data_IF_258124987228
#
_entry.id   IF_258124987228
#
_cell.length_a   1.000
_cell.length_b   1.000
_cell.length_c   1.000
_cell.angle_alpha   90.00
_cell.angle_beta   90.00
_cell.angle_gamma   90.00
#
_symmetry.space_group_name_H-M   'P 1'
#
loop_
_entity.id
_entity.type
_entity.pdbx_description
1 polymer ?
#
# COMPACT_ATOMS: atom_id res chain seq x y z
N UNK A 1 -39.29 17.85 -7.59
CA UNK A 1 -38.37 19.03 -7.60
C UNK A 1 -38.35 18.61 -5.95
N UNK A 2 -38.86 18.65 -4.49
CA UNK A 2 -38.04 17.83 -3.19
C UNK A 2 -36.89 17.04 -3.42
N UNK A 3 -37.32 15.95 -4.07
CA UNK A 3 -36.32 14.62 -4.43
C UNK A 3 -35.16 15.05 -5.16
N UNK A 4 -35.16 16.21 -6.47
CA UNK A 4 -34.21 16.39 -7.25
C UNK A 4 -33.41 17.50 -6.92
N UNK A 5 -33.70 18.09 -5.54
CA UNK A 5 -33.18 19.03 -4.81
C UNK A 5 -32.25 18.47 -4.00
N UNK A 6 -32.85 17.14 -3.27
CA UNK A 6 -32.68 16.58 -2.25
C UNK A 6 -30.89 15.63 -3.48
N UNK A 7 -31.11 15.61 -4.08
CA UNK A 7 -29.74 14.90 -5.22
C UNK A 7 -28.72 15.85 -5.85
N UNK A 8 -29.32 17.19 -5.74
CA UNK A 8 -28.83 18.48 -5.95
C UNK A 8 -27.87 19.09 -5.10
N UNK A 9 -28.61 19.11 -3.91
CA UNK A 9 -28.04 18.97 -2.84
C UNK A 9 -26.82 18.15 -2.19
N UNK A 10 -27.11 17.11 -2.34
CA UNK A 10 -25.79 16.24 -1.66
C UNK A 10 -25.01 16.15 -2.48
N UNK A 11 -25.34 16.09 -4.28
CA UNK A 11 -23.83 16.23 -5.10
C UNK A 11 -23.25 17.55 -4.41
N UNK A 12 -23.73 18.58 -4.10
CA UNK A 12 -23.05 19.54 -4.09
C UNK A 12 -22.21 19.50 -2.49
N UNK A 13 -22.93 19.01 -1.71
CA UNK A 13 -22.21 18.86 -0.93
C UNK A 13 -20.95 17.49 -0.79
N UNK A 14 -21.32 16.44 -1.39
CA UNK A 14 -20.50 15.81 -1.54
C UNK A 14 -18.85 16.14 -2.61
N UNK A 15 -18.90 17.05 -3.85
CA UNK A 15 -18.13 18.11 -3.98
C UNK A 15 -17.22 18.82 -3.53
N UNK A 16 -17.95 19.22 -2.37
CA UNK A 16 -17.50 20.58 -1.01
C UNK A 16 -16.14 19.34 -0.46
N UNK A 17 -17.03 18.48 0.16
CA UNK A 17 -16.26 17.34 0.67
C UNK A 17 -15.19 16.89 0.11
N UNK A 18 -15.60 16.57 -0.70
CA UNK A 18 -13.77 15.90 -1.87
C UNK A 18 -13.09 16.94 -1.83
N UNK A 19 -13.37 18.59 -2.63
CA UNK A 19 -12.53 19.42 -2.18
C UNK A 19 -11.55 19.84 -1.16
N UNK A 20 -12.30 19.71 0.16
CA UNK A 20 -11.70 19.65 1.22
C UNK A 20 -10.81 18.43 1.59
N UNK A 21 -11.62 17.51 1.35
CA UNK A 21 -10.43 16.12 1.78
C UNK A 21 -8.84 16.53 0.02
N UNK A 22 -9.32 17.08 -0.82
CA UNK A 22 -8.13 17.16 -1.48
C UNK A 22 -6.77 18.17 -1.18
N UNK A 23 -7.57 18.78 -0.61
CA UNK A 23 -7.07 20.33 -0.22
C UNK A 23 -5.96 19.69 1.34
N UNK A 24 -6.86 19.34 2.25
CA UNK A 24 -6.31 18.82 3.64
C UNK A 24 -6.06 17.30 3.85
N UNK A 25 -5.97 16.55 3.21
CA UNK A 25 -5.63 15.25 3.42
C UNK A 25 -4.81 14.43 2.49
N UNK A 26 -5.39 14.93 0.98
CA UNK A 26 -4.63 14.67 -0.20
C UNK A 26 -3.32 14.96 -0.05
N UNK A 27 -2.92 16.39 0.12
CA UNK A 27 -1.76 17.22 0.15
C UNK A 27 -0.83 16.40 0.75
N UNK A 28 -0.75 15.81 2.18
CA UNK A 28 -0.14 14.82 2.94
C UNK A 28 0.63 14.14 2.22
N UNK A 29 -0.14 13.57 1.13
CA UNK A 29 0.56 12.43 0.09
C UNK A 29 1.15 13.09 -0.43
N UNK A 30 2.81 12.51 -0.24
CA UNK A 30 3.91 13.12 -1.14
C UNK A 30 4.82 12.32 -1.14
N UNK A 31 5.82 11.96 -2.18
CA UNK A 31 6.98 11.59 -2.39
C UNK A 31 7.98 11.15 -1.65
N UNK A 32 8.20 12.52 -0.94
CA UNK A 32 9.15 11.69 0.59
C UNK A 32 8.06 10.81 1.66
N UNK A 33 6.67 11.09 2.32
CA UNK A 33 6.48 10.42 2.79
C UNK A 33 6.18 9.26 2.12
N UNK A 34 5.81 9.10 0.65
CA UNK A 34 5.68 7.68 0.05
C UNK A 34 7.20 6.55 0.17
N UNK A 35 8.23 6.98 0.20
CA UNK A 35 9.90 6.91 0.70
C UNK A 35 9.86 6.29 1.77
N UNK A 36 9.24 6.70 2.98
CA UNK A 36 9.39 6.51 3.94
C UNK A 36 8.10 5.63 4.75
N UNK A 37 7.65 4.71 3.49
CA UNK A 37 6.46 3.80 4.11
C UNK A 37 7.20 2.93 4.48
N UNK A 38 6.51 2.06 5.52
CA UNK A 38 7.13 0.84 5.35
C UNK A 38 7.11 -0.33 4.65
N UNK A 39 7.96 -1.51 4.32
CA UNK A 39 7.93 -2.47 2.86
C UNK A 39 8.11 -1.25 1.86
N UNK A 40 7.93 -0.25 1.44
CA UNK A 40 8.21 0.30 0.34
C UNK A 40 9.76 0.34 0.03
N UNK A 41 10.32 -0.24 -0.79
CA UNK A 41 11.77 -0.35 -1.60
C UNK A 41 11.62 -0.29 -2.27
N UNK A 42 12.67 1.19 -2.65
CA UNK A 42 12.72 2.22 -4.10
C UNK A 42 13.34 1.48 -4.83
N UNK A 43 14.57 0.95 -4.39
CA UNK A 43 15.51 -0.05 -5.04
C UNK A 43 15.67 -1.07 -5.81
N UNK A 44 14.08 -1.50 -5.44
CA UNK A 44 14.01 -2.81 -6.39
C UNK A 44 13.34 -2.52 -7.66
N UNK A 45 13.73 -2.80 -8.95
CA UNK A 45 13.02 -2.58 -10.27
C UNK A 45 11.67 -2.85 -10.11
N UNK A 46 10.29 -2.15 -10.14
CA UNK A 46 9.08 -2.22 -10.16
C UNK A 46 8.50 -2.96 -11.23
N UNK A 47 8.49 -4.28 -11.87
CA UNK A 47 8.33 -4.83 -12.73
C UNK A 47 6.94 -3.49 -13.53
N UNK A 48 7.02 -3.50 -15.28
CA UNK A 48 6.16 -2.73 -16.06
C UNK A 48 6.39 -1.31 -15.51
N UNK A 49 7.23 -0.63 -14.92
CA UNK A 49 8.14 0.72 -15.10
C UNK A 49 9.17 0.72 -16.18
N UNK A 50 9.07 1.50 -16.60
CA UNK A 50 10.42 1.71 -17.42
C UNK A 50 11.44 2.93 -16.19
N UNK A 51 12.63 2.35 -16.46
CA UNK A 51 13.58 3.36 -15.63
C UNK A 51 13.35 4.92 -15.99
N UNK A 52 13.01 5.33 -16.97
CA UNK A 52 13.10 6.36 -17.44
C UNK A 52 12.28 7.37 -16.88
N UNK A 53 11.28 7.19 -15.63
CA UNK A 53 10.26 7.90 -15.05
C UNK A 53 10.62 8.40 -13.79
N UNK A 54 11.68 8.14 -13.12
CA UNK A 54 11.66 8.44 -11.87
C UNK A 54 12.24 9.77 -11.86
N UNK A 55 11.67 11.25 -11.18
CA UNK A 55 12.39 12.26 -11.00
C UNK A 55 13.56 12.35 -10.21
N UNK A 56 14.53 13.09 -11.13
CA UNK A 56 15.76 12.89 -10.08
C UNK A 56 15.50 13.22 -8.33
N UNK A 57 16.25 12.32 -7.69
CA UNK A 57 16.40 12.33 -6.33
C UNK A 57 17.21 13.91 -6.19
N UNK A 58 16.69 14.97 -5.25
CA UNK A 58 17.53 15.90 -4.74
C UNK A 58 18.32 15.59 -3.80
N UNK A 59 19.82 15.02 -4.17
CA UNK A 59 20.88 14.28 -3.31
C UNK A 59 21.59 15.63 -4.38
N UNK A 60 22.48 16.46 -3.39
CA UNK A 60 23.87 17.40 -3.58
C UNK A 60 23.63 18.37 -4.25
N UNK A 61 23.44 19.40 -3.60
CA UNK A 61 23.45 20.93 -3.74
C UNK A 61 25.02 20.99 -3.23
N UNK A 62 25.99 20.98 -4.74
CA UNK A 62 27.19 21.97 -4.42
C UNK A 62 27.39 23.11 -4.86
N UNK A 63 28.10 23.87 -4.56
CA UNK A 63 28.44 25.13 -4.68
C UNK A 63 29.10 25.62 -5.87
N UNK A 64 28.37 26.48 -6.53
CA UNK A 64 29.08 26.92 -7.79
C UNK A 64 28.37 28.34 -8.64
N UNK A 65 28.46 29.34 -8.22
CA UNK A 65 27.82 30.48 -9.08
C UNK A 65 28.36 30.63 -10.20
N UNK A 66 26.96 30.51 -11.11
CA UNK A 66 26.55 31.09 -11.99
C UNK A 66 25.28 31.90 -12.62
N UNK A 67 25.40 33.02 -12.67
CA UNK A 67 23.98 33.93 -13.18
C UNK A 67 23.62 33.18 -14.31
N UNK A 68 22.15 32.23 -14.35
CA UNK A 68 21.27 32.06 -15.46
C UNK A 68 19.66 32.69 -14.88
N UNK A 69 19.63 32.94 -16.23
CA UNK A 69 18.48 34.09 -16.83
C UNK A 69 17.51 32.88 -16.70
N UNK A 70 16.03 33.35 -15.37
CA UNK A 70 15.25 32.09 -15.38
C UNK A 70 14.53 32.11 -16.63
N UNK A 71 15.01 30.81 -17.12
CA UNK A 71 14.12 30.20 -18.41
C UNK A 71 12.56 29.53 -17.85
N UNK A 72 11.47 30.33 -17.65
CA UNK A 72 10.24 30.13 -17.47
C UNK A 72 10.04 28.21 -17.80
N UNK A 73 10.15 26.89 -16.49
CA UNK A 73 10.34 26.05 -16.64
C UNK A 73 9.16 25.72 -17.32
N UNK A 74 8.95 24.74 -18.83
CA UNK A 74 7.83 24.45 -19.24
C UNK A 74 7.43 23.43 -18.73
N UNK A 75 5.76 23.50 -18.10
CA UNK A 75 4.93 22.06 -17.23
C UNK A 75 5.09 21.01 -18.28
N UNK A 76 6.32 20.24 -17.27
CA UNK A 76 6.13 18.89 -18.36
C UNK A 76 4.48 18.81 -18.83
N UNK A 77 5.09 18.40 -20.14
CA UNK A 77 3.91 17.43 -21.24
C UNK A 77 3.73 16.34 -20.34
N UNK A 78 2.28 15.95 -20.09
CA UNK A 78 1.12 14.79 -19.89
C UNK A 78 1.92 13.43 -20.03
N UNK A 79 1.85 12.65 -19.75
CA UNK A 79 2.15 11.19 -20.29
C UNK A 79 1.28 10.88 -21.77
N UNK A 80 1.85 10.81 -22.56
CA UNK A 80 1.07 10.14 -23.43
C UNK A 80 -0.48 8.85 -23.08
N UNK A 81 -0.26 7.88 -22.04
CA UNK A 81 -0.25 7.02 -21.82
C UNK A 81 -1.06 7.09 -20.39
N UNK A 82 -1.01 8.31 -20.47
CA UNK A 82 -2.74 9.30 -19.55
C UNK A 82 -3.25 9.79 -20.36
N UNK A 83 -3.36 10.34 -21.37
CA UNK A 83 -4.24 10.75 -22.66
C UNK A 83 -5.49 9.82 -22.45
N UNK A 84 -6.60 10.92 -22.22
CA UNK A 84 -7.66 9.87 -21.63
C UNK A 84 -8.23 9.79 -20.40
N UNK A 85 -7.37 10.35 -19.65
CA UNK A 85 -7.70 10.52 -17.75
C UNK A 85 -7.67 11.58 -17.42
N UNK A 86 -8.32 11.75 -16.14
CA UNK A 86 -7.71 13.18 -15.84
C UNK A 86 -6.28 13.72 -15.50
N UNK A 87 -6.29 14.92 -15.47
CA UNK A 87 -4.73 14.97 -15.10
C UNK A 87 -4.83 15.23 -13.32
N UNK A 88 -3.84 13.87 -13.08
CA UNK A 88 -3.71 13.58 -11.47
C UNK A 88 -2.84 14.14 -11.01
N UNK A 89 -3.44 15.20 -9.48
CA UNK A 89 -2.29 15.87 -9.00
C UNK A 89 -1.02 14.70 -8.75
N UNK A 90 -0.11 15.32 -7.99
CA UNK A 90 1.05 14.48 -7.74
C UNK A 90 0.81 13.76 -6.53
N UNK A 91 0.24 14.28 -5.73
CA UNK A 91 -0.27 13.04 -4.88
C UNK A 91 -0.92 12.28 -5.26
N UNK A 92 -2.33 12.29 -5.87
CA UNK A 92 -2.81 11.23 -6.84
C UNK A 92 -1.73 10.57 -7.27
N UNK A 93 -1.38 10.72 -8.08
CA UNK A 93 0.12 9.96 -8.58
C UNK A 93 1.22 9.31 -7.92
N UNK A 94 1.37 9.35 -6.69
CA UNK A 94 1.68 8.45 -5.66
C UNK A 94 1.11 7.46 -5.06
N UNK A 95 -0.07 7.49 -4.81
CA UNK A 95 -1.06 6.74 -4.65
C UNK A 95 -1.37 5.72 -5.53
N UNK A 96 -0.66 5.80 -7.02
CA UNK A 96 -1.48 4.99 -8.19
C UNK A 96 -0.05 4.14 -8.02
N UNK A 97 1.03 5.05 -7.96
CA UNK A 97 2.56 4.79 -7.65
C UNK A 97 2.73 3.29 -6.72
N UNK A 98 2.02 3.94 -5.21
CA UNK A 98 1.71 2.87 -4.29
C UNK A 98 0.90 1.85 -4.42
N UNK A 99 0.17 1.69 -5.49
CA UNK A 99 -0.93 0.77 -5.76
C UNK A 99 0.14 -0.40 -7.03
N UNK A 100 0.45 0.10 -7.59
CA UNK A 100 1.36 -0.10 -8.45
C UNK A 100 2.45 -1.04 -8.01
N UNK A 101 3.09 -0.49 -6.91
CA UNK A 101 4.52 -1.55 -6.17
C UNK A 101 3.92 -2.39 -5.43
N UNK A 102 2.84 -2.36 -4.56
CA UNK A 102 2.36 -2.89 -3.87
C UNK A 102 1.16 -4.30 -5.04
N UNK A 103 1.12 -4.07 -6.05
CA UNK A 103 0.18 -4.87 -6.97
C UNK A 103 1.44 -5.73 -7.39
N UNK A 104 2.18 -5.38 -8.26
CA UNK A 104 3.87 -6.02 -8.40
C UNK A 104 4.65 -6.93 -7.68
N UNK A 105 4.26 -6.63 -6.14
CA UNK A 105 5.11 -7.08 -5.28
C UNK A 105 4.65 -8.52 -4.80
N UNK A 106 3.14 -8.55 -5.77
CA UNK A 106 2.17 -9.87 -5.23
C UNK A 106 2.35 -10.82 -6.58
N UNK A 107 3.48 -10.80 -7.29
CA UNK A 107 3.65 -11.38 -8.86
C UNK A 107 2.75 -11.49 -9.49
N UNK A 108 1.64 -10.95 -10.02
CA UNK A 108 0.64 -10.70 -10.56
C UNK A 108 0.85 -11.49 -11.75
N UNK A 109 0.04 -12.75 -12.54
CA UNK A 109 0.29 -13.09 -13.50
C UNK A 109 0.40 -12.61 -15.11
N UNK A 110 -0.16 -11.16 -14.76
CA UNK A 110 -0.19 -10.07 -16.01
C UNK A 110 0.33 -8.85 -15.23
N UNK A 111 1.06 -8.34 -15.18
CA UNK A 111 1.69 -7.14 -14.33
C UNK A 111 1.35 -5.83 -14.88
N UNK A 112 0.79 -5.18 -14.36
CA UNK A 112 0.57 -3.86 -14.81
C UNK A 112 0.71 -2.63 -14.39
N UNK A 113 0.88 -1.42 -14.88
CA UNK A 113 0.94 -0.03 -13.91
C UNK A 113 -0.07 0.35 -13.92
N UNK A 114 -0.77 0.69 -12.86
CA UNK A 114 -2.02 1.04 -12.59
C UNK A 114 -2.42 2.69 -12.60
N UNK A 115 -2.53 3.57 -13.79
CA UNK A 115 -2.83 4.34 -14.41
C UNK A 115 -4.36 5.17 -13.62
N UNK A 116 -4.77 4.39 -13.11
CA UNK A 116 -6.36 5.32 -12.83
C UNK A 116 -7.00 4.68 -11.70
N UNK A 117 -8.12 5.52 -10.98
CA UNK A 117 -9.19 4.97 -10.09
C UNK A 117 -10.38 4.52 -10.25
N UNK A 118 -10.63 3.94 -11.11
CA UNK A 118 -11.44 3.46 -11.70
C UNK A 118 -11.55 2.09 -12.55
N UNK A 119 -11.25 2.42 -13.84
CA UNK A 119 -11.03 0.66 -14.62
C UNK A 119 -9.79 -0.06 -13.75
N UNK A 120 -8.98 0.57 -13.48
CA UNK A 120 -7.97 -0.55 -13.05
C UNK A 120 -8.14 -0.93 -12.17
N UNK A 121 -9.33 -0.25 -11.13
CA UNK A 121 -9.49 -0.94 -9.88
C UNK A 121 -10.51 -1.92 -9.43
N UNK A 122 -11.48 -2.10 -11.05
CA UNK A 122 -12.88 -2.72 -11.08
C UNK A 122 -12.90 -3.89 -10.83
N UNK A 123 -11.94 -4.88 -11.07
CA UNK A 123 -11.76 -6.11 -10.93
C UNK A 123 -11.29 -6.95 -9.75
N UNK A 124 -11.09 -5.67 -8.84
CA UNK A 124 -10.69 -6.06 -7.54
C UNK A 124 -9.43 -6.57 -7.22
N UNK A 125 -9.00 -6.88 -8.11
CA UNK A 125 -7.41 -7.61 -7.92
C UNK A 125 -6.45 -7.24 -7.37
N UNK A 126 -6.57 -5.51 -7.56
CA UNK A 126 -5.61 -4.43 -7.18
C UNK A 126 -5.67 -4.48 -5.48
N UNK A 127 -6.86 -3.91 -5.13
CA UNK A 127 -7.47 -4.02 -4.05
C UNK A 127 -6.82 -5.44 -3.17
N UNK A 128 -7.14 -6.43 -3.32
CA UNK A 128 -6.99 -7.98 -3.02
C UNK A 128 -5.23 -7.37 -2.80
N UNK A 129 -4.66 -7.76 -3.57
CA UNK A 129 -3.60 -7.90 -3.94
C UNK A 129 -2.42 -6.52 -2.89
N UNK A 130 -2.96 -5.39 -2.80
CA UNK A 130 -2.73 -4.12 -2.03
C UNK A 130 -2.84 -5.19 -0.25
N UNK A 131 -3.80 -5.17 0.53
CA UNK A 131 -4.24 -5.85 1.06
C UNK A 131 -3.51 -7.31 1.65
N UNK A 132 -3.63 -8.03 0.90
CA UNK A 132 -2.69 -9.02 1.14
C UNK A 132 -1.02 -8.88 1.19
N UNK A 133 -0.73 -8.05 0.35
CA UNK A 133 0.91 -7.37 0.40
C UNK A 133 1.03 -6.84 2.08
N UNK A 134 0.29 -6.35 2.47
CA UNK A 134 0.43 -5.92 3.78
C UNK A 134 0.22 -6.69 4.91
N UNK A 135 -0.79 -7.29 5.00
CA UNK A 135 -1.03 -8.89 6.11
C UNK A 135 -1.06 -9.43 5.02
N UNK A 136 -0.44 -10.80 4.46
CA UNK A 136 0.12 -11.95 4.02
C UNK A 136 -1.03 -13.22 4.68
N UNK A 137 -1.75 -12.82 5.95
CA UNK A 137 -2.75 -13.53 6.39
C UNK A 137 -3.73 -14.00 6.19
N UNK A 138 -4.15 -12.69 5.65
CA UNK A 138 -5.78 -12.26 4.81
C UNK A 138 -5.55 -13.85 3.63
N UNK A 139 -4.60 -14.20 3.06
CA UNK A 139 -4.61 -15.15 1.72
C UNK A 139 -4.33 -16.03 2.44
N UNK A 140 -4.29 -16.80 3.49
CA UNK A 140 -4.11 -18.26 4.09
C UNK A 140 -5.57 -18.87 3.82
N UNK A 141 -6.09 -20.23 4.24
CA UNK A 141 -7.15 -21.10 3.78
C UNK A 141 -8.01 -20.08 5.27
N UNK A 142 -9.17 -20.53 4.65
CA UNK A 142 -10.12 -20.04 5.63
C UNK A 142 -10.25 -18.14 5.78
N UNK A 143 -9.55 -17.77 5.32
CA UNK A 143 -9.42 -16.02 5.76
C UNK A 143 -9.92 -15.31 4.25
N UNK A 144 -10.53 -13.98 3.76
CA UNK A 144 -11.52 -13.42 3.29
C UNK A 144 -10.60 -13.37 1.94
N UNK A 145 -9.15 -13.00 1.65
CA UNK A 145 -8.78 -13.67 0.58
C UNK A 145 -7.94 -14.34 0.10
N UNK A 146 -8.20 -15.76 0.34
CA UNK A 146 -8.06 -17.19 0.53
C UNK A 146 -8.45 -17.26 -1.06
N UNK A 147 -7.83 -17.74 -2.32
CA UNK A 147 -8.16 -18.25 -3.51
C UNK A 147 -9.30 -16.75 -4.18
N UNK A 148 -8.58 -15.60 -3.96
CA UNK A 148 -9.11 -14.77 -5.03
C UNK A 148 -8.87 -15.05 -6.14
N UNK A 149 -9.49 -14.65 -7.51
CA UNK A 149 -9.11 -14.58 -8.18
C UNK A 149 -8.17 -13.67 -9.02
N UNK A 150 -6.70 -14.24 -9.29
CA UNK A 150 -5.59 -13.06 -10.07
C UNK A 150 -5.75 -12.42 -11.78
N UNK A 151 -7.26 -13.40 -11.79
CA UNK A 151 -7.26 -13.00 -12.99
C UNK A 151 -8.80 -13.39 -13.65
N UNK A 152 -9.10 -12.49 -12.86
CA UNK A 152 -11.40 -12.26 -13.50
C UNK A 152 -11.53 -12.56 -14.76
N UNK A 153 -11.78 -13.32 -15.32
CA UNK A 153 -12.35 -13.43 -16.74
C UNK A 153 -13.94 -13.40 -16.97
N UNK A 154 -14.61 -13.49 -15.60
CA UNK A 154 -16.00 -13.45 -15.72
C UNK A 154 -16.68 -12.34 -14.64
N UNK A 155 -17.60 -11.88 -14.68
CA UNK A 155 -17.68 -10.84 -13.79
C UNK A 155 -18.66 -11.46 -12.25
N UNK A 156 -18.56 -12.92 -12.34
CA UNK A 156 -18.84 -13.48 -10.76
C UNK A 156 -17.67 -13.37 -10.08
N UNK A 157 -16.32 -13.46 -11.00
CA UNK A 157 -14.84 -13.27 -10.28
C UNK A 157 -15.01 -12.26 -9.90
N UNK A 158 -15.42 -11.07 -10.78
CA UNK A 158 -15.23 -9.71 -10.30
C UNK A 158 -15.71 -9.34 -8.95
N UNK A 159 -17.23 -9.91 -9.11
CA UNK A 159 -18.26 -9.91 -8.10
C UNK A 159 -17.62 -10.24 -6.84
N UNK A 160 -16.98 -11.22 -6.67
CA UNK A 160 -16.25 -12.57 -5.73
C UNK A 160 -15.44 -11.88 -4.99
N UNK A 161 -14.62 -11.43 -6.20
CA UNK A 161 -12.85 -9.88 -5.49
C UNK A 161 -13.31 -9.14 -4.80
N UNK A 162 -14.84 -7.78 -5.46
CA UNK A 162 -14.89 -6.89 -4.57
C UNK A 162 -15.57 -7.98 -3.26
N UNK A 163 -16.36 -8.80 -2.92
CA UNK A 163 -16.67 -9.15 -2.10
C UNK A 163 -15.45 -9.44 -0.88
N UNK A 164 -14.38 -10.37 -1.14
CA UNK A 164 -13.53 -10.66 -0.41
C UNK A 164 -12.86 -9.29 -0.11
N UNK A 165 -12.41 -8.28 -1.20
CA UNK A 165 -11.85 -7.08 -0.66
C UNK A 165 -12.42 -6.42 0.80
N UNK A 166 -14.31 -6.18 0.73
CA UNK A 166 -14.96 -5.76 1.71
C UNK A 166 -15.00 -6.78 3.04
N UNK A 167 -15.20 -8.07 2.62
CA UNK A 167 -14.81 -8.77 3.70
C UNK A 167 -13.70 -8.75 4.55
N UNK A 168 -11.97 -8.72 3.81
CA UNK A 168 -10.93 -8.61 4.20
C UNK A 168 -10.74 -7.28 4.97
N UNK A 169 -11.48 -5.57 4.64
CA UNK A 169 -11.19 -4.59 5.40
C UNK A 169 -11.78 -4.55 6.78
N UNK A 170 -13.27 -5.42 6.93
CA UNK A 170 -14.02 -5.74 8.18
C UNK A 170 -13.42 -6.72 8.91
N UNK A 171 -12.30 -7.48 8.29
CA UNK A 171 -12.17 -8.62 9.23
C UNK A 171 -10.43 -7.51 9.74
N UNK A 172 -9.71 -6.32 9.48
CA UNK A 172 -8.96 -5.38 9.66
C UNK A 172 -9.57 -4.67 10.93
N UNK A 173 -10.83 -4.75 10.93
CA UNK A 173 -11.66 -3.15 11.79
C UNK A 173 -11.54 -2.24 10.75
N UNK A 174 -11.21 -2.06 9.70
CA UNK A 174 -11.34 -0.58 8.78
C UNK A 174 -12.44 -0.49 8.51
N UNK A 175 -13.33 0.34 9.08
CA UNK A 175 -14.82 1.14 8.92
C UNK A 175 -14.45 2.16 7.95
N UNK A 176 -14.56 1.44 6.65
CA UNK A 176 -15.39 2.30 5.64
C UNK A 176 -16.70 1.47 4.98
N UNK A 177 -17.54 2.39 4.42
CA UNK A 177 -19.28 1.99 4.36
C UNK A 177 -18.46 1.70 2.82
N UNK A 178 -17.98 0.97 2.40
CA UNK A 178 -17.92 0.50 0.94
C UNK A 178 -18.43 -0.99 0.73
N UNK A 179 -19.69 -0.57 -0.21
CA UNK A 179 -20.32 -1.99 -0.92
C UNK A 179 -19.33 -2.96 -2.05
N UNK A 180 -19.30 -4.39 -2.16
CA UNK A 180 -18.82 -4.72 -3.19
C UNK A 180 -19.39 -4.27 -4.49
N UNK A 181 -20.50 -4.02 -4.75
CA UNK A 181 -21.16 -3.06 -5.92
C UNK A 181 -20.55 -2.30 -5.94
N UNK A 182 -20.10 -0.86 -4.95
CA UNK A 182 -19.23 0.40 -5.62
C UNK A 182 -18.51 -0.49 -6.05
N UNK A 183 -17.42 -1.34 -5.85
CA UNK A 183 -16.14 -2.00 -6.90
C UNK A 183 -16.41 -2.08 -7.73
N UNK A 184 -17.42 -3.08 -8.00
CA UNK A 184 -17.76 -3.62 -9.55
C UNK A 184 -18.55 -3.39 -10.32
N UNK A 185 -18.66 -1.53 -9.98
CA UNK A 185 -19.76 -1.02 -10.91
C UNK A 185 -18.98 -1.03 -12.44
N UNK A 186 -20.72 -1.29 -13.10
CA UNK A 186 -20.61 -0.98 -14.58
C UNK A 186 -20.61 0.52 -15.47
N UNK A 187 -19.88 0.72 -15.90
CA UNK A 187 -18.66 0.19 -16.78
C UNK A 187 -17.10 0.53 -15.88
N UNK A 188 -17.44 1.14 -15.16
CA UNK A 188 -16.56 1.21 -14.06
C UNK A 188 -16.71 2.21 -12.82
N UNK A 189 -15.95 1.86 -11.48
CA UNK A 189 -16.72 2.01 -10.66
C UNK A 189 -16.17 4.13 -10.51
N UNK A 190 -16.88 4.56 -9.18
CA UNK A 190 -16.98 5.88 -9.58
C UNK A 190 -15.40 6.34 -8.87
N UNK A 191 -14.55 7.25 -9.66
CA UNK A 191 -13.02 7.37 -9.48
C UNK A 191 -13.01 8.20 -8.44
N UNK A 192 -13.68 9.13 -7.63
CA UNK A 192 -13.95 10.09 -6.46
C UNK A 192 -13.65 8.98 -5.24
N UNK A 193 -14.58 8.05 -5.30
CA UNK A 193 -15.25 7.29 -4.53
C UNK A 193 -13.81 5.93 -4.12
N UNK A 194 -13.34 5.40 -5.35
CA UNK A 194 -11.92 4.39 -5.10
C UNK A 194 -10.69 5.33 -4.76
N UNK A 195 -10.26 6.60 -5.08
CA UNK A 195 -9.91 7.44 -4.78
C UNK A 195 -9.97 7.78 -3.15
N UNK A 196 -10.80 7.83 -2.73
CA UNK A 196 -11.27 8.24 -0.96
C UNK A 196 -10.64 6.64 -0.53
N UNK A 197 -11.29 5.03 -1.10
CA UNK A 197 -11.15 3.98 -0.28
C UNK A 197 -9.31 3.74 -0.75
N UNK A 198 -8.56 4.23 -1.78
CA UNK A 198 -7.27 3.80 -1.54
C UNK A 198 -6.77 4.67 -0.66
N UNK A 199 -6.78 5.97 -0.40
CA UNK A 199 -6.56 7.17 0.21
C UNK A 199 -6.50 6.82 1.72
N UNK A 200 -7.78 6.31 2.25
CA UNK A 200 -7.98 5.52 3.16
C UNK A 200 -6.99 4.44 3.79
N UNK A 201 -6.80 3.43 3.04
CA UNK A 201 -5.67 2.21 2.80
C UNK A 201 -4.18 2.74 2.66
N UNK A 202 -4.27 3.84 2.38
CA UNK A 202 -2.69 4.12 2.28
C UNK A 202 -2.33 5.19 3.51
N UNK A 203 -3.54 5.60 4.43
CA UNK A 203 -3.38 5.80 5.95
C UNK A 203 -2.98 4.87 6.94
N UNK A 204 -4.23 3.38 6.67
CA UNK A 204 -3.89 2.66 7.40
C UNK A 204 -3.42 1.80 7.51
N UNK A 205 -2.90 0.70 6.11
CA UNK A 205 -2.42 -0.24 5.72
C UNK A 205 -0.76 -0.10 6.53
N UNK A 206 0.00 0.76 6.63
CA UNK A 206 1.59 0.63 6.43
C UNK A 206 1.63 0.45 7.84
N UNK A 207 0.60 0.47 8.57
CA UNK A 207 1.30 0.44 10.28
C UNK A 207 0.65 -0.95 10.72
N UNK A 208 0.71 -1.96 9.48
CA UNK A 208 0.66 -2.97 9.86
C UNK A 208 1.87 -3.78 9.31
N UNK A 209 2.58 -3.24 8.44
CA UNK A 209 3.82 -3.49 8.29
C UNK A 209 4.98 -3.11 9.73
N UNK A 210 6.02 -3.81 9.88
CA UNK A 210 6.99 -3.82 11.12
C UNK A 210 7.75 -2.91 10.44
N UNK A 211 8.34 -1.96 11.64
CA UNK A 211 9.43 -0.59 11.14
C UNK A 211 10.81 -1.05 12.10
N UNK A 212 10.89 -2.09 12.90
CA UNK A 212 11.74 -1.71 13.54
C UNK A 212 12.97 -2.31 13.04
N UNK A 213 14.52 -1.96 12.98
CA UNK A 213 15.43 -2.42 12.51
C UNK A 213 16.02 -3.03 14.11
N UNK A 214 16.64 -4.06 14.07
CA UNK A 214 17.66 -4.73 15.31
C UNK A 214 18.56 -5.14 14.99
N UNK A 215 19.98 -4.66 15.75
CA UNK A 215 21.10 -4.38 15.39
C UNK A 215 21.42 -5.95 17.03
N UNK A 216 21.93 -6.46 16.82
CA UNK A 216 23.04 -7.35 17.69
C UNK A 216 24.50 -7.39 17.54
N UNK A 217 24.91 -7.23 18.85
CA UNK A 217 25.94 -7.06 18.43
C UNK A 217 26.95 -7.85 19.65
N UNK A 218 27.88 -8.98 19.45
CA UNK A 218 28.31 -9.67 20.35
C UNK A 218 29.22 -10.77 20.04
N UNK A 219 29.74 -11.33 21.20
CA UNK A 219 31.22 -12.12 20.74
C UNK A 219 30.60 -13.18 20.36
N UNK A 220 31.86 -13.87 19.30
CA UNK A 220 31.44 -15.03 18.49
C UNK A 220 30.68 -16.71 18.97
N UNK A 221 30.17 -17.34 19.09
CA UNK A 221 29.25 -18.50 19.46
C UNK A 221 28.61 -17.93 20.83
N UNK A 222 28.21 -16.28 20.86
CA UNK A 222 27.17 -16.10 22.14
C UNK A 222 25.44 -15.94 21.24
N UNK A 223 24.73 -16.81 22.39
CA UNK A 223 23.49 -16.41 21.46
C UNK A 223 22.76 -15.03 22.44
N UNK A 224 22.63 -14.40 21.69
CA UNK A 224 21.69 -13.28 22.14
C UNK A 224 19.73 -13.17 21.71
N UNK A 225 19.54 -12.68 22.74
CA UNK A 225 18.09 -12.76 22.79
C UNK A 225 17.35 -11.11 22.83
N UNK A 226 16.74 -10.97 21.76
CA UNK A 226 16.18 -9.28 21.69
C UNK A 226 14.61 -10.06 21.28
N UNK A 227 14.42 -8.96 21.91
CA UNK A 227 12.35 -8.55 21.64
C UNK A 227 11.97 -7.82 20.69
N UNK A 228 11.07 -7.49 19.73
CA UNK A 228 10.77 -6.84 18.67
C UNK A 228 9.16 -6.68 19.31
N UNK A 229 8.80 -5.44 19.45
CA UNK A 229 7.20 -5.17 20.04
C UNK A 229 6.42 -5.08 18.49
N UNK A 230 5.71 -6.19 18.91
CA UNK A 230 4.92 -5.95 17.91
C UNK A 230 3.20 -5.66 18.16
N UNK A 231 2.70 -4.71 17.43
CA UNK A 231 1.66 -3.92 17.93
C UNK A 231 0.00 -4.72 16.66
N UNK A 232 -0.87 -4.71 17.05
CA UNK A 232 -2.24 -5.16 16.80
C UNK A 232 -2.55 -3.74 16.53
N UNK A 233 -2.68 -2.96 15.40
CA UNK A 233 -3.25 -1.33 15.20
C UNK A 233 -4.58 -1.37 15.02
N UNK A 234 -5.59 -2.47 14.85
CA UNK A 234 -6.71 -2.76 14.92
C UNK A 234 -7.52 -2.70 15.72
N UNK A 235 -9.45 -2.90 15.61
CA UNK A 235 -9.90 -3.27 16.64
C UNK A 235 -10.27 -4.71 16.34
N UNK A 236 -10.20 -5.95 15.77
CA UNK A 236 -10.36 -7.16 15.58
C UNK A 236 -8.85 -7.60 15.87
N UNK A 237 -9.10 -8.82 16.52
CA UNK A 237 -7.81 -10.07 16.59
C UNK A 237 -7.35 -10.29 15.02
N UNK A 238 -5.61 -10.36 14.99
CA UNK A 238 -5.26 -10.57 13.94
C UNK A 238 -4.17 -11.56 14.11
N UNK A 239 -3.94 -12.62 13.33
CA UNK A 239 -2.88 -13.50 13.27
C UNK A 239 -1.52 -12.73 12.82
N UNK A 240 -1.08 -12.71 12.87
CA UNK A 240 0.77 -12.82 12.58
C UNK A 240 1.27 -14.18 11.98
N UNK A 241 1.86 -14.31 10.77
CA UNK A 241 3.05 -15.34 10.33
C UNK A 241 4.49 -14.66 10.49
N UNK A 242 5.24 -15.01 10.94
CA UNK A 242 6.75 -14.47 11.15
C UNK A 242 7.23 -15.63 10.41
N UNK A 243 8.27 -15.42 9.68
CA UNK A 243 9.32 -15.53 8.83
C UNK A 243 10.38 -15.07 8.61
N UNK A 244 11.74 -15.69 8.63
CA UNK A 244 12.80 -15.58 8.64
C UNK A 244 13.70 -15.77 7.44
N UNK A 245 13.89 -14.19 6.74
CA UNK A 245 14.57 -14.80 5.06
C UNK A 245 15.63 -14.14 5.55
N UNK A 246 16.79 -14.81 5.15
CA UNK A 246 18.50 -14.28 5.41
C UNK A 246 19.31 -15.40 5.99
N UNK A 247 19.87 -14.78 6.71
CA UNK A 247 21.20 -16.17 7.25
C UNK A 247 20.45 -16.57 8.49
N UNK A 248 21.13 -17.84 8.32
CA UNK A 248 20.25 -19.09 9.02
C UNK A 248 20.83 -18.55 10.76
N UNK A 249 21.94 -17.35 11.15
CA UNK A 249 21.95 -17.11 12.40
C UNK A 249 21.05 -16.58 13.40
N UNK A 250 19.84 -16.42 12.75
CA UNK A 250 18.70 -15.78 13.45
C UNK A 250 17.51 -16.81 13.51
N UNK A 251 16.91 -17.29 14.68
CA UNK A 251 16.33 -18.34 14.83
C UNK A 251 14.76 -17.02 15.69
N UNK A 252 13.49 -17.63 15.48
CA UNK A 252 12.53 -17.69 16.32
C UNK A 252 11.36 -19.04 16.38
N UNK A 253 11.42 -18.70 17.78
CA UNK A 253 10.61 -20.19 18.47
C UNK A 253 9.24 -20.15 17.44
N UNK A 254 7.77 -19.11 17.41
CA UNK A 254 6.84 -19.13 17.04
C UNK A 254 7.40 -18.46 16.11
N UNK A 255 6.08 -19.52 15.07
CA UNK A 255 6.09 -18.43 13.42
C UNK A 255 4.76 -17.99 13.57
N UNK A 256 3.59 -18.44 14.06
CA UNK A 256 2.22 -17.65 14.35
C UNK A 256 2.34 -16.86 15.45
N UNK A 257 1.29 -15.93 16.06
CA UNK A 257 0.71 -14.91 16.63
C UNK A 257 -0.24 -14.63 16.71
N UNK A 258 -1.45 -14.90 17.28
CA UNK A 258 -2.63 -13.78 17.45
C UNK A 258 -2.54 -12.95 18.40
N UNK A 259 -2.50 -11.96 17.67
CA UNK A 259 -2.67 -10.22 19.28
C UNK A 259 -4.07 -9.76 19.04
N UNK A 260 -4.66 -10.13 19.91
CA UNK A 260 -6.10 -9.01 20.23
C UNK A 260 -5.95 -7.90 20.15
N UNK A 261 -6.97 -6.90 20.02
CA UNK A 261 -7.30 -5.87 19.06
C UNK A 261 -6.59 -4.52 20.29
N UNK A 262 -5.56 -4.00 19.77
CA UNK A 262 -4.97 -2.75 20.12
C UNK A 262 -3.57 -3.28 21.15
N UNK A 263 -3.15 -4.58 21.32
CA UNK A 263 -2.53 -5.09 21.82
C UNK A 263 -1.33 -5.44 21.44
N UNK A 264 -0.14 -5.22 22.15
CA UNK A 264 1.47 -5.11 21.73
C UNK A 264 1.65 -6.11 22.70
N UNK A 265 2.83 -7.02 21.97
CA UNK A 265 3.28 -8.04 22.66
C UNK A 265 4.78 -8.25 22.27
N UNK A 266 6.09 -8.54 23.09
CA UNK A 266 7.13 -8.21 23.09
C UNK A 266 7.34 -9.67 22.50
N UNK A 267 8.08 -9.90 20.77
CA UNK A 267 7.78 -10.92 20.10
C UNK A 267 9.28 -11.16 20.14
N UNK A 268 10.38 -12.21 20.58
CA UNK A 268 11.73 -13.00 20.91
C UNK A 268 12.21 -13.33 19.48
N UNK A 269 13.39 -12.97 19.11
CA UNK A 269 14.51 -13.33 18.04
C UNK A 269 15.42 -13.45 18.63
N UNK A 270 15.83 -14.37 18.65
CA UNK A 270 17.61 -15.45 18.55
C UNK A 270 18.52 -14.78 17.78
N UNK A 271 19.70 -14.65 18.08
CA UNK A 271 20.96 -14.26 17.23
C UNK A 271 22.04 -15.10 18.11
N UNK A 272 22.52 -16.17 16.72
CA UNK A 272 23.93 -16.71 17.63
C UNK A 272 25.19 -16.59 16.48
N UNK A 273 25.71 -15.81 16.60
CA UNK A 273 27.02 -15.48 16.27
C UNK A 273 27.98 -16.33 15.63
N UNK A 274 27.96 -16.62 14.38
CA UNK A 274 28.73 -17.58 14.01
C UNK A 274 30.17 -17.54 13.26
N UNK A 275 30.22 -15.91 12.56
CA UNK A 275 30.78 -15.85 11.99
C UNK A 275 31.31 -14.01 12.55
N UNK A 276 32.73 -13.96 12.07
CA UNK A 276 32.96 -12.24 12.47
C UNK A 276 32.32 -11.37 11.39
N UNK A 277 32.05 -11.96 10.51
CA UNK A 277 31.30 -10.72 9.28
C UNK A 277 29.77 -10.18 9.71
N UNK A 278 29.75 -9.10 9.26
CA UNK A 278 28.07 -8.78 9.61
C UNK A 278 26.93 -10.02 8.55
N UNK A 279 25.66 -10.07 9.02
CA UNK A 279 25.41 -10.67 8.72
C UNK A 279 23.76 -9.88 8.66
N UNK A 280 22.79 -10.13 7.80
CA UNK A 280 21.55 -9.58 7.83
C UNK A 280 20.11 -10.65 7.56
N UNK A 281 19.39 -10.70 8.39
CA UNK A 281 17.85 -11.10 8.19
C UNK A 281 16.68 -10.39 8.11
N UNK A 282 15.60 -10.45 7.16
CA UNK A 282 14.32 -9.98 7.33
C UNK A 282 13.30 -10.80 7.33
#
# INVERSE_FOLDING_TARGET
>A
LQREWKKLSSGAWASVLYQVVKCYVLNRVTPQHYAALPGVDLTRPTPGISEGELPPSAASAGDGTAVVKKKRKRRPKADPALSGSNVYSVSEGVLLKWLTYHYAAMAPPKPKRITNFDVDLRDGTVLCALLQSHLPALGSQGRPLYGYSREPETEEHVRQNAERVVAAMRDLGLELPLSPARICTKPAPDARDMLLVVLYLYQNLPQYLPRTTIEFGGVLGQTLVKSIELRNPSKAPIKYFVTIEGSPDFTIETQELELEPQATVAFPVEFTSRFSSEVTAR
#
